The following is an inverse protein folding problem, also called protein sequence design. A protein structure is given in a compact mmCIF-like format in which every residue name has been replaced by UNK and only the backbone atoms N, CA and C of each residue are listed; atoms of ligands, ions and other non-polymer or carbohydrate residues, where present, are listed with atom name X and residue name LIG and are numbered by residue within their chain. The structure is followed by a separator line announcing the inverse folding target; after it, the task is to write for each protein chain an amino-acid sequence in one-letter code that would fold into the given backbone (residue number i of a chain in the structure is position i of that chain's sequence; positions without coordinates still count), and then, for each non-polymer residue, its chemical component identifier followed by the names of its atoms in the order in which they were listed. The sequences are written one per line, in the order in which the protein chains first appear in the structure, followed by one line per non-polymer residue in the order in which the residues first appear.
data_IF_761702601451
#
_entry.id   IF_761702601451
#
_cell.length_a   1.000
_cell.length_b   1.000
_cell.length_c   1.000
_cell.angle_alpha   90.00
_cell.angle_beta   90.00
_cell.angle_gamma   90.00
#
_symmetry.space_group_name_H-M   'P 1'
#
loop_
_entity.id
_entity.type
_entity.pdbx_description
1 polymer ?
#
# COMPACT_ATOMS: atom_id res chain seq x y z
N UNK A 1 8.76 -26.11 0.96
CA UNK A 1 7.74 -25.20 1.72
C UNK A 1 6.46 -24.77 0.92
N UNK A 2 5.01 -24.24 1.90
CA UNK A 2 4.10 -23.76 1.17
C UNK A 2 3.96 -22.22 1.95
N UNK A 3 4.15 -21.23 1.15
CA UNK A 3 3.51 -19.78 1.37
C UNK A 3 2.51 -19.45 1.82
N UNK A 4 1.89 -19.24 2.99
CA UNK A 4 0.08 -18.70 3.08
C UNK A 4 0.18 -17.75 2.76
N UNK A 5 0.90 -16.48 2.45
CA UNK A 5 0.70 -15.36 1.52
C UNK A 5 2.05 -14.87 0.37
N UNK A 6 1.84 -14.43 -0.80
CA UNK A 6 2.57 -14.03 -1.61
C UNK A 6 2.20 -12.96 -1.80
N UNK A 7 2.81 -12.05 -1.55
CA UNK A 7 3.05 -10.28 -1.92
C UNK A 7 4.61 -9.72 -2.78
N UNK A 8 4.28 -9.38 -4.27
CA UNK A 8 4.95 -8.55 -5.22
C UNK A 8 4.68 -7.19 -5.15
N UNK A 9 6.82 -7.03 -4.64
CA UNK A 9 6.72 -5.78 -4.67
C UNK A 9 7.72 -4.79 -5.75
N UNK A 10 7.68 -3.71 -5.95
CA UNK A 10 9.03 -3.60 -6.43
C UNK A 10 9.39 -1.82 -5.33
N UNK A 11 10.84 -2.29 -4.83
CA UNK A 11 11.27 -1.02 -3.69
C UNK A 11 11.99 -0.06 -4.71
N UNK A 12 11.25 1.49 -4.12
CA UNK A 12 12.08 2.23 -5.09
C UNK A 12 13.06 3.25 -3.80
N UNK A 13 13.36 4.65 -4.31
CA UNK A 13 13.72 5.19 -3.58
C UNK A 13 13.55 7.02 -4.49
N UNK A 14 13.20 7.66 -2.98
CA UNK A 14 13.11 9.16 -4.04
C UNK A 14 13.70 9.98 -3.26
N UNK A 15 14.34 10.84 -4.14
CA UNK A 15 15.44 11.57 -3.30
C UNK A 15 16.21 11.12 -1.95
N UNK A 16 16.31 9.67 -1.83
CA UNK A 16 16.58 8.62 -0.99
C UNK A 16 15.64 8.66 0.60
N UNK A 17 14.13 8.70 0.17
CA UNK A 17 12.92 8.34 0.58
C UNK A 17 12.41 6.65 0.49
N UNK A 18 12.37 5.88 1.16
CA UNK A 18 12.27 4.47 0.28
C UNK A 18 10.68 3.99 0.08
N UNK A 19 10.22 4.02 -1.13
CA UNK A 19 8.80 3.58 -1.10
C UNK A 19 8.65 2.09 -1.32
N UNK A 20 7.90 1.44 -1.69
CA UNK A 20 7.30 -0.22 -1.54
C UNK A 20 6.20 -0.44 -2.34
N UNK A 21 6.28 -0.22 -3.95
CA UNK A 21 5.32 -0.28 -4.61
C UNK A 21 4.33 -1.54 -4.79
N UNK A 22 3.42 -2.19 -4.23
CA UNK A 22 3.10 -3.49 -3.98
C UNK A 22 2.34 -3.69 -5.18
N UNK A 23 2.46 -4.55 -6.24
CA UNK A 23 2.37 -4.84 -7.54
C UNK A 23 1.19 -5.85 -7.65
N UNK A 24 1.50 -6.61 -6.81
CA UNK A 24 0.48 -7.83 -6.73
C UNK A 24 0.26 -8.72 -5.52
N UNK A 25 -0.47 -9.55 -5.18
CA UNK A 25 -0.78 -10.18 -4.02
C UNK A 25 -1.53 -9.91 -3.04
N UNK A 26 -2.36 -8.16 -3.43
CA UNK A 26 -3.44 -8.01 -2.65
C UNK A 26 -4.49 -7.92 -3.61
N UNK A 27 -5.74 -7.88 -3.21
CA UNK A 27 -7.35 -7.85 -4.22
C UNK A 27 -7.48 -6.55 -4.20
N UNK A 28 -8.85 -6.41 -4.79
CA UNK A 28 -9.21 -5.57 -4.94
C UNK A 28 -9.99 -4.72 -3.52
N UNK A 29 -9.78 -3.87 -2.61
CA UNK A 29 -9.91 -3.48 -1.72
C UNK A 29 -11.58 -2.70 -2.11
N UNK A 30 -12.17 -2.97 -0.67
CA UNK A 30 -13.85 -2.33 -0.94
C UNK A 30 -14.01 -0.85 -0.57
N UNK A 31 -14.89 -0.26 -1.35
CA UNK A 31 -14.79 1.01 -1.44
C UNK A 31 -14.97 1.76 -3.12
N UNK A 32 -15.89 2.73 -3.50
CA UNK A 32 -16.24 2.84 -4.42
C UNK A 32 -15.50 4.19 -5.09
N UNK A 33 -14.61 4.76 -3.83
CA UNK A 33 -13.89 5.80 -4.36
C UNK A 33 -12.29 5.49 -3.44
N UNK A 34 -11.25 6.03 -3.60
CA UNK A 34 -10.00 5.71 -2.85
C UNK A 34 -9.89 6.10 -1.81
N UNK A 35 -11.09 7.82 -1.58
CA UNK A 35 -11.54 7.74 0.06
C UNK A 35 -11.93 6.46 0.40
N UNK A 36 -12.92 5.90 0.32
CA UNK A 36 -13.56 4.98 1.03
C UNK A 36 -12.91 3.62 0.65
N UNK A 37 -11.96 3.71 -0.13
CA UNK A 37 -10.93 2.19 -0.07
C UNK A 37 -10.16 2.36 1.41
N UNK A 38 -9.62 3.91 1.56
CA UNK A 38 -8.71 4.16 2.99
C UNK A 38 -9.43 4.02 4.06
N UNK A 39 -10.59 4.52 4.15
CA UNK A 39 -11.03 4.35 5.51
C UNK A 39 -11.49 3.16 5.80
N UNK A 40 -11.70 1.91 4.87
CA UNK A 40 -12.09 0.40 4.96
C UNK A 40 -11.34 -0.14 5.40
N UNK A 41 -9.91 0.48 4.68
CA UNK A 41 -8.40 -0.05 4.82
C UNK A 41 -7.57 0.27 6.64
N UNK A 42 -8.05 1.63 6.51
CA UNK A 42 -7.80 1.93 8.18
C UNK A 42 -8.89 0.97 9.26
N UNK A 43 -10.00 0.56 8.61
CA UNK A 43 -10.73 0.14 9.70
C UNK A 43 -10.45 -1.63 9.87
N UNK A 44 -9.35 -2.38 9.03
CA UNK A 44 -9.52 -3.50 8.51
C UNK A 44 -8.04 -3.96 7.65
N UNK A 45 -6.91 -3.34 7.34
CA UNK A 45 -6.15 -4.14 6.65
C UNK A 45 -4.69 -3.49 7.58
N UNK A 46 -4.93 -3.00 8.98
CA UNK A 46 -3.52 -2.54 9.83
C UNK A 46 -2.36 -3.92 9.30
N UNK A 47 -3.25 -5.40 9.60
CA UNK A 47 -1.94 -6.42 9.59
C UNK A 47 -1.26 -6.54 8.39
N UNK A 48 -2.29 -6.01 7.32
CA UNK A 48 -1.49 -6.20 5.78
C UNK A 48 -0.53 -4.84 6.14
N UNK A 49 -0.24 -3.64 6.49
CA UNK A 49 0.19 -2.54 6.60
C UNK A 49 1.67 -2.70 7.73
N UNK A 50 0.99 -3.33 8.51
CA UNK A 50 2.46 -3.39 9.45
C UNK A 50 3.19 -4.68 8.68
N UNK A 51 2.88 -5.94 8.11
CA UNK A 51 3.90 -6.98 7.64
C UNK A 51 4.63 -6.35 6.40
N UNK A 52 4.20 -5.35 5.94
CA UNK A 52 4.52 -4.27 4.89
C UNK A 52 5.85 -3.47 5.19
N UNK A 53 5.23 -2.73 6.34
CA UNK A 53 5.95 -1.49 6.74
C UNK A 53 7.02 -1.68 7.79
N UNK A 54 6.94 -2.63 9.07
CA UNK A 54 7.29 -3.08 10.22
C UNK A 54 8.37 -3.87 10.02
N UNK A 55 9.35 -4.56 10.81
CA UNK A 55 10.49 -5.38 10.99
C UNK A 55 9.81 -6.61 10.74
N UNK A 56 10.57 -7.48 10.01
CA UNK A 56 11.59 -7.49 9.73
C UNK A 56 11.66 -7.49 7.86
N UNK A 57 10.54 -6.92 7.77
CA UNK A 57 10.38 -6.78 6.18
C UNK A 57 10.35 -5.25 5.77
N UNK A 58 10.07 -4.70 6.73
CA UNK A 58 9.99 -2.81 6.33
C UNK A 58 11.25 -2.38 7.29
N UNK A 59 11.20 -0.55 7.79
CA UNK A 59 11.75 -0.13 8.99
C UNK A 59 10.92 1.22 9.45
N UNK A 60 11.26 1.60 10.24
CA UNK A 60 11.02 2.81 10.73
C UNK A 60 10.58 4.18 9.77
N UNK A 61 10.95 4.25 8.78
CA UNK A 61 11.11 4.94 7.67
C UNK A 61 10.60 4.27 6.06
N UNK A 62 10.23 3.43 6.33
CA UNK A 62 9.36 2.46 5.13
C UNK A 62 7.85 3.25 4.70
N UNK A 63 8.10 3.66 3.44
CA UNK A 63 6.37 3.80 2.84
C UNK A 63 6.26 3.02 1.90
N UNK A 64 5.33 3.20 1.53
CA UNK A 64 4.19 2.10 0.61
C UNK A 64 3.31 2.73 -0.08
N UNK A 65 2.92 1.97 -0.99
CA UNK A 65 1.89 2.22 -1.89
C UNK A 65 1.64 0.66 -2.91
N UNK A 66 -0.23 0.54 -2.36
CA UNK A 66 -0.70 -0.50 -2.83
C UNK A 66 -1.24 -0.13 -4.06
N UNK A 67 -0.89 -0.77 -5.50
CA UNK A 67 -1.70 -0.46 -6.66
C UNK A 67 -3.12 -0.64 -6.56
N UNK A 68 -4.00 -0.59 -6.80
CA UNK A 68 -5.47 -0.77 -6.53
C UNK A 68 -5.98 -0.24 -8.48
N UNK A 69 -7.03 -0.81 -8.77
CA UNK A 69 -8.21 -0.49 -9.84
C UNK A 69 -8.45 1.04 -9.52
N UNK A 70 -8.24 1.60 -11.04
CA UNK A 70 -8.84 3.00 -10.77
C UNK A 70 -10.20 3.14 -10.14
N UNK A 71 -10.46 4.40 -9.55
CA UNK A 71 -12.18 4.48 -9.51
C UNK A 71 -12.66 5.62 -10.43
N UNK A 72 -12.00 6.20 -11.22
CA UNK A 72 -11.99 7.22 -11.88
C UNK A 72 -11.89 6.80 -13.88
N UNK A 73 -12.79 6.95 -14.63
CA UNK A 73 -12.32 6.35 -15.78
C UNK A 73 -11.52 6.97 -16.53
N UNK A 74 -10.83 8.53 -16.06
CA UNK A 74 -9.78 9.27 -16.52
C UNK A 74 -8.28 9.12 -15.86
N UNK A 75 -8.27 8.12 -14.82
CA UNK A 75 -7.19 7.35 -14.02
C UNK A 75 -6.44 6.12 -14.79
N UNK A 76 -5.21 6.14 -14.57
CA UNK A 76 -4.03 5.30 -15.14
C UNK A 76 -4.55 3.53 -13.74
N UNK A 77 -4.09 4.38 -12.34
CA UNK A 77 -4.40 3.74 -11.56
C UNK A 77 -4.73 4.13 -10.55
N UNK A 78 -5.23 3.99 -9.23
CA UNK A 78 -5.41 4.01 -7.87
C UNK A 78 -4.73 3.31 -7.13
N UNK A 79 -4.10 4.76 -5.88
CA UNK A 79 -2.94 4.11 -4.71
C UNK A 79 -3.46 4.32 -3.74
N UNK A 80 -3.33 3.03 -2.84
CA UNK A 80 -3.50 3.29 -1.38
C UNK A 80 -2.08 3.62 -0.60
N UNK A 81 -2.09 4.82 0.04
CA UNK A 81 -0.67 5.25 0.42
C UNK A 81 -0.52 4.35 2.14
N UNK A 82 0.50 3.74 2.47
CA UNK A 82 0.66 3.38 3.64
C UNK A 82 2.10 3.83 4.50
N UNK A 83 2.20 3.64 5.28
CA UNK A 83 3.74 3.95 6.37
C UNK A 83 3.67 3.26 7.38
N UNK A 84 4.51 3.76 8.28
CA UNK A 84 4.70 2.91 9.68
C UNK A 84 3.47 3.65 10.62
N UNK A 85 3.61 4.87 10.22
CA UNK A 85 2.30 5.93 10.68
C UNK A 85 0.63 5.41 10.74
N UNK A 86 0.46 4.85 9.55
CA UNK A 86 -0.93 4.07 8.86
C UNK A 86 -0.90 4.64 7.49
N UNK A 87 -2.22 5.10 7.39
CA UNK A 87 -2.72 5.00 5.86
C UNK A 87 -2.81 6.69 5.60
N UNK A 88 -2.02 6.70 4.51
CA UNK A 88 -2.57 8.17 4.23
C UNK A 88 -2.93 8.43 2.82
N UNK A 89 -3.57 9.49 3.07
CA UNK A 89 -4.40 10.37 1.79
C UNK A 89 -3.83 10.57 0.37
N UNK A 90 -2.69 10.93 0.95
CA UNK A 90 -1.78 11.15 -0.80
C UNK A 90 -0.18 11.26 -0.06
N UNK A 91 1.23 10.92 -1.27
CA UNK A 91 2.04 10.86 -0.77
C UNK A 91 2.33 11.59 -2.37
N UNK A 92 3.54 12.56 -2.04
CA UNK A 92 4.24 13.04 -3.33
C UNK A 92 6.11 12.60 -3.50
N UNK A 93 6.82 12.15 -2.99
CA UNK A 93 7.69 11.23 -3.24
C UNK A 93 7.85 10.55 -4.00
#
# INVERSE_FOLDING_TARGET
MRSRQVLQAVDSHTEGMPTRVVTGGVGTIPGDTMAARRAYAIDHLDPLRRLLMDEPRGHAAMSGAILQPPTRPDADAGVLFIEVSGFLPMCGH
#
